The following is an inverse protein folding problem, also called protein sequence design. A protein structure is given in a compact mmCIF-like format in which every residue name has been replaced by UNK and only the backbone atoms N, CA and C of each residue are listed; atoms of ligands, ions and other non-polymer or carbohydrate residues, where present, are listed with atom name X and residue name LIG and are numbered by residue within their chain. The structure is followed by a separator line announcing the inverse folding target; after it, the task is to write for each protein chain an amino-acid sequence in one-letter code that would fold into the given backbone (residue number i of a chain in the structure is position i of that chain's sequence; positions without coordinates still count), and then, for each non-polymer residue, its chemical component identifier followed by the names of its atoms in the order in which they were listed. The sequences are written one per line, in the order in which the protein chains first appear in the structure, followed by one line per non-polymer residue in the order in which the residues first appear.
data_IF_309566012834
#
_entry.id   IF_309566012834
#
_cell.length_a   1.000
_cell.length_b   1.000
_cell.length_c   1.000
_cell.angle_alpha   90.00
_cell.angle_beta   90.00
_cell.angle_gamma   90.00
#
_symmetry.space_group_name_H-M   'P 1'
#
loop_
_entity.id
_entity.type
_entity.pdbx_description
1 polymer ?
#
# COMPACT_ATOMS: atom_id res chain seq x y z
N UNK A 1 -21.92 -4.70 23.91
CA UNK A 1 -21.40 -4.19 22.56
C UNK A 1 -20.29 -3.04 22.67
N UNK A 2 -19.07 -3.57 22.14
CA UNK A 2 -18.26 -2.63 22.48
C UNK A 2 -18.30 -1.30 22.07
N UNK A 3 -17.98 -0.34 22.72
CA UNK A 3 -18.47 0.85 22.33
C UNK A 3 -17.01 1.47 21.08
N UNK A 4 -17.35 1.92 20.14
CA UNK A 4 -16.91 2.03 19.37
C UNK A 4 -15.63 3.00 19.34
N UNK A 5 -14.79 2.95 19.04
CA UNK A 5 -13.09 3.80 19.42
C UNK A 5 -13.03 4.95 18.32
N UNK A 6 -13.64 4.63 17.06
CA UNK A 6 -13.80 5.31 16.31
C UNK A 6 -14.27 7.17 16.36
N UNK A 7 -13.34 8.19 16.59
CA UNK A 7 -13.41 9.56 16.82
C UNK A 7 -14.86 9.68 15.77
N UNK A 8 -15.46 10.60 16.64
CA UNK A 8 -16.59 11.87 15.79
C UNK A 8 -15.72 12.98 15.31
N UNK A 9 -16.03 12.68 14.07
CA UNK A 9 -15.17 14.52 13.55
C UNK A 9 -14.09 14.29 12.47
N UNK A 10 -13.84 15.64 11.54
CA UNK A 10 -13.49 15.67 10.59
C UNK A 10 -12.08 14.47 10.95
N UNK A 11 -11.27 14.01 10.23
CA UNK A 11 -9.54 13.52 9.81
C UNK A 11 -8.28 14.44 9.37
N UNK A 12 -7.72 14.96 10.22
CA UNK A 12 -7.12 15.44 9.74
C UNK A 12 -6.42 15.04 7.90
N UNK A 13 -6.22 16.35 7.13
CA UNK A 13 -5.86 15.90 5.87
C UNK A 13 -5.00 15.45 5.26
N UNK A 14 -3.63 15.47 6.15
CA UNK A 14 -2.34 14.59 6.28
C UNK A 14 -1.83 14.42 7.01
N UNK A 15 -0.80 13.29 7.52
CA UNK A 15 0.02 12.87 8.42
C UNK A 15 1.37 13.03 8.52
N UNK A 16 1.87 13.15 9.96
CA UNK A 16 3.46 13.59 9.70
C UNK A 16 3.89 14.55 9.95
N UNK A 17 5.44 15.02 9.89
CA UNK A 17 6.08 16.54 10.13
C UNK A 17 6.06 16.47 8.72
N UNK A 18 6.25 18.10 8.60
CA UNK A 18 5.86 18.62 7.06
C UNK A 18 7.57 18.72 6.31
N UNK A 19 8.41 18.45 7.26
CA UNK A 19 9.68 18.40 7.31
C UNK A 19 10.56 17.08 6.36
N UNK A 20 9.71 16.16 6.27
CA UNK A 20 9.35 14.72 6.08
C UNK A 20 8.86 13.52 7.12
N UNK A 21 9.42 11.83 6.62
CA UNK A 21 9.87 11.01 7.39
C UNK A 21 10.71 11.33 8.76
N UNK A 22 10.02 11.38 9.84
CA UNK A 22 10.83 11.42 10.86
C UNK A 22 11.15 9.84 11.82
N UNK A 23 11.83 9.43 12.55
CA UNK A 23 12.48 8.28 13.08
C UNK A 23 10.85 7.95 14.10
N UNK A 24 10.06 6.66 14.14
CA UNK A 24 11.49 5.22 13.26
C UNK A 24 11.48 5.09 11.83
N UNK A 25 10.97 6.28 11.47
CA UNK A 25 10.37 5.92 9.67
C UNK A 25 11.47 6.65 9.06
N UNK A 26 12.16 6.30 7.59
CA UNK A 26 11.22 5.06 7.06
C UNK A 26 11.81 4.02 7.62
N UNK A 27 10.63 2.90 8.11
CA UNK A 27 10.77 1.18 8.06
C UNK A 27 10.20 0.26 7.04
N UNK A 28 11.36 -0.81 6.76
CA UNK A 28 11.66 -1.43 5.66
C UNK A 28 11.10 -2.71 5.87
N UNK A 29 9.97 -3.10 4.75
CA UNK A 29 9.64 -4.33 5.37
C UNK A 29 9.27 -5.23 3.59
N UNK A 30 9.82 -6.23 3.34
CA UNK A 30 9.94 -7.35 2.05
C UNK A 30 9.51 -8.54 2.12
N UNK A 31 8.58 -9.06 1.19
CA UNK A 31 8.00 -10.20 1.07
C UNK A 31 7.46 -10.89 -0.36
N UNK A 32 7.42 -12.35 -0.07
CA UNK A 32 6.67 -12.44 -1.03
C UNK A 32 4.77 -12.20 -0.85
N UNK A 33 4.01 -11.93 -2.12
CA UNK A 33 2.77 -11.59 -2.15
C UNK A 33 1.52 -12.99 -2.20
N UNK A 34 1.64 -12.99 -0.90
CA UNK A 34 0.64 -13.99 -0.30
C UNK A 34 -1.29 -14.03 -0.95
N UNK A 35 -1.74 -14.99 -0.44
CA UNK A 35 -3.30 -15.06 -0.70
C UNK A 35 -3.52 -14.71 1.39
N UNK A 36 -4.43 -13.38 1.20
CA UNK A 36 -5.01 -13.63 2.82
C UNK A 36 -6.53 -14.65 2.52
N UNK A 37 -7.08 -14.86 3.87
CA UNK A 37 -7.64 -15.72 4.39
C UNK A 37 -9.13 -15.23 3.76
N UNK A 38 -9.72 -14.64 2.61
CA UNK A 38 -11.04 -14.70 2.12
C UNK A 38 -12.00 -13.58 2.75
N UNK A 39 -11.10 -12.53 3.64
CA UNK A 39 -11.88 -11.49 4.34
C UNK A 39 -12.35 -10.39 3.29
N UNK A 40 -13.16 -10.35 2.58
CA UNK A 40 -14.10 -9.17 1.27
C UNK A 40 -13.57 -8.20 1.36
N UNK A 41 -12.21 -8.12 1.65
CA UNK A 41 -11.43 -6.76 0.83
C UNK A 41 -11.18 -6.43 -0.48
N UNK A 42 -11.26 -7.35 -1.13
CA UNK A 42 -11.83 -7.52 -2.86
C UNK A 42 -13.14 -7.77 -3.34
N UNK A 43 -13.79 -8.02 -2.15
CA UNK A 43 -15.48 -7.38 -2.31
C UNK A 43 -16.11 -6.19 -2.15
N UNK A 44 -14.96 -5.46 -1.53
CA UNK A 44 -14.78 -3.86 -0.80
C UNK A 44 -14.56 -2.83 -2.38
N UNK A 45 -13.87 -3.86 -2.94
CA UNK A 45 -13.47 -3.20 -4.33
C UNK A 45 -12.03 -2.41 -4.17
N UNK A 46 -11.09 -2.93 -2.54
CA UNK A 46 -10.39 -2.36 -1.93
C UNK A 46 -9.26 -3.65 -1.84
N UNK A 47 -8.51 -4.10 -3.13
CA UNK A 47 -8.08 -5.41 -2.95
C UNK A 47 -6.43 -5.35 -1.80
N UNK A 48 -6.49 -6.34 -0.99
CA UNK A 48 -4.86 -6.30 -0.28
C UNK A 48 -4.25 -7.00 -0.66
N UNK A 49 -2.82 -7.07 -0.78
CA UNK A 49 -1.83 -8.16 -0.97
C UNK A 49 -1.54 -8.15 1.10
N UNK A 50 -0.97 -9.60 0.92
CA UNK A 50 -0.71 -9.82 1.88
C UNK A 50 0.79 -10.55 2.33
N UNK A 51 1.90 -9.49 3.25
CA UNK A 51 3.22 -10.16 3.15
C UNK A 51 3.35 -10.55 4.57
N UNK A 52 3.82 -11.96 5.03
CA UNK A 52 4.07 -12.98 6.15
C UNK A 52 5.19 -12.08 6.80
N UNK A 53 5.34 -11.66 7.72
CA UNK A 53 5.85 -11.38 8.87
C UNK A 53 6.86 -12.64 9.22
N UNK A 54 7.40 -13.25 9.07
CA UNK A 54 8.67 -14.22 10.20
C UNK A 54 8.88 -13.59 11.48
N UNK A 55 8.22 -13.06 12.50
CA UNK A 55 8.21 -12.54 13.76
C UNK A 55 7.36 -11.70 13.70
N UNK A 56 7.48 -11.00 14.90
CA UNK A 56 6.71 -10.07 15.24
C UNK A 56 6.76 -8.42 14.98
N UNK A 57 8.60 -8.27 14.21
CA UNK A 57 9.08 -7.00 13.64
C UNK A 57 8.57 -6.77 12.82
N UNK A 58 8.70 -5.27 12.44
CA UNK A 58 8.35 -4.62 11.26
C UNK A 58 9.48 -3.68 11.22
N UNK A 59 10.49 -4.10 9.96
CA UNK A 59 11.68 -3.18 9.62
C UNK A 59 13.13 -3.04 11.30
N UNK A 60 12.92 -4.11 12.30
CA UNK A 60 13.76 -4.99 13.03
C UNK A 60 12.58 -3.67 14.28
N UNK A 61 11.64 -3.36 14.76
CA UNK A 61 10.90 -3.26 15.83
C UNK A 61 9.89 -4.10 16.26
N UNK A 62 9.56 -4.32 17.28
CA UNK A 62 8.66 -5.64 17.70
C UNK A 62 7.51 -5.11 18.43
N UNK A 63 7.54 -3.50 18.47
CA UNK A 63 6.35 -2.74 19.11
C UNK A 63 5.78 -1.53 18.57
N UNK A 64 5.54 -1.93 17.04
CA UNK A 64 5.00 -0.75 16.30
C UNK A 64 3.78 -1.15 16.64
N UNK A 65 2.80 -0.19 16.57
CA UNK A 65 1.77 0.25 16.93
C UNK A 65 0.55 -0.16 15.91
N UNK A 66 -0.56 -1.06 16.23
CA UNK A 66 -1.69 -1.89 15.55
C UNK A 66 -2.30 -0.74 14.83
N UNK A 67 -2.21 -0.81 13.37
CA UNK A 67 -3.41 0.15 12.69
C UNK A 67 -3.10 0.41 10.91
N UNK A 68 -3.12 1.70 10.95
CA UNK A 68 -3.26 2.11 9.34
C UNK A 68 -1.75 3.15 9.10
N UNK A 69 -1.22 2.49 8.13
CA UNK A 69 0.24 3.58 7.31
C UNK A 69 0.37 3.86 6.08
N UNK A 70 0.95 4.55 5.92
CA UNK A 70 1.27 4.80 4.05
C UNK A 70 2.88 4.61 3.90
N UNK A 71 2.80 4.76 2.78
CA UNK A 71 4.24 4.92 2.05
C UNK A 71 4.09 4.45 0.90
N UNK A 72 5.32 3.94 -0.29
CA UNK A 72 5.53 3.79 -1.31
C UNK A 72 6.03 1.76 -1.39
N UNK A 73 5.04 1.00 -1.75
CA UNK A 73 5.54 -0.12 -2.28
C UNK A 73 6.39 -0.29 -3.94
N UNK A 74 7.71 -1.23 -4.12
CA UNK A 74 7.88 -1.48 -5.23
C UNK A 74 7.50 -3.13 -5.41
N UNK A 75 6.84 -3.28 -6.54
CA UNK A 75 6.56 -4.52 -6.97
C UNK A 75 7.32 -5.57 -8.45
N UNK A 76 8.20 -6.49 -7.99
CA UNK A 76 8.85 -7.26 -8.95
C UNK A 76 8.05 -7.49 -10.20
N UNK A 77 8.73 -7.53 -11.23
CA UNK A 77 8.03 -8.29 -12.22
C UNK A 77 7.27 -9.46 -12.50
N UNK A 78 5.83 -9.72 -12.47
CA UNK A 78 5.18 -10.84 -12.00
C UNK A 78 5.04 -11.80 -13.64
N UNK A 79 4.48 -13.09 -13.73
CA UNK A 79 4.12 -13.78 -14.98
C UNK A 79 2.60 -13.84 -14.00
N UNK A 80 2.09 -13.00 -13.65
CA UNK A 80 0.56 -13.29 -12.82
C UNK A 80 -0.31 -13.90 -14.06
N UNK A 81 -0.68 -15.33 -13.70
CA UNK A 81 -1.82 -15.80 -14.32
C UNK A 81 -3.21 -15.92 -14.50
N UNK A 82 -3.45 -15.27 -13.86
CA UNK A 82 -5.15 -14.38 -13.54
C UNK A 82 -4.89 -13.02 -13.78
N UNK A 83 -5.64 -12.90 -14.99
CA UNK A 83 -6.75 -11.86 -15.13
C UNK A 83 -7.76 -11.47 -14.78
N UNK A 84 -8.08 -10.28 -14.10
CA UNK A 84 -9.12 -9.60 -13.96
C UNK A 84 -9.79 -9.46 -15.21
N UNK A 85 -11.56 -9.66 -15.46
CA UNK A 85 -12.06 -9.67 -16.61
C UNK A 85 -11.69 -7.78 -17.16
N UNK A 86 -11.33 -7.91 -18.53
CA UNK A 86 -11.01 -6.34 -18.51
C UNK A 86 -11.88 -5.13 -18.42
N UNK A 87 -11.58 -4.27 -18.06
CA UNK A 87 -12.97 -3.08 -17.62
C UNK A 87 -13.60 -3.42 -16.37
N UNK A 88 -12.61 -3.95 -15.22
CA UNK A 88 -13.06 -4.47 -13.92
C UNK A 88 -12.37 -3.29 -13.27
N UNK A 89 -13.46 -2.04 -13.46
CA UNK A 89 -12.91 -0.90 -12.94
C UNK A 89 -13.28 -1.27 -11.14
N UNK A 90 -12.51 -0.80 -9.86
CA UNK A 90 -12.96 -0.77 -8.32
C UNK A 90 -14.65 0.07 -8.69
N UNK A 91 -15.26 -0.91 -8.21
CA UNK A 91 -17.01 0.30 -7.46
C UNK A 91 -16.63 1.53 -7.25
N UNK A 92 -15.45 1.96 -6.54
CA UNK A 92 -15.34 3.07 -5.80
C UNK A 92 -13.93 3.86 -6.70
N UNK A 93 -13.90 5.09 -6.71
CA UNK A 93 -13.01 5.71 -6.84
C UNK A 93 -12.62 6.35 -5.32
N UNK A 94 -11.53 5.47 -5.02
CA UNK A 94 -10.66 5.19 -3.52
C UNK A 94 -10.02 6.53 -3.67
N UNK A 95 -9.82 7.49 -4.44
CA UNK A 95 -9.10 8.90 -4.37
C UNK A 95 -9.26 10.00 -5.27
N UNK A 96 -9.56 10.92 -4.68
CA UNK A 96 -10.02 12.39 -5.46
C UNK A 96 -9.10 12.66 -6.56
N UNK A 97 -9.54 12.94 -7.87
CA UNK A 97 -8.81 13.16 -8.92
C UNK A 97 -7.75 14.30 -9.19
N UNK A 98 -8.07 15.45 -7.99
CA UNK A 98 -7.13 16.31 -7.49
C UNK A 98 -5.39 15.65 -6.81
N UNK A 99 -5.93 14.56 -6.03
CA UNK A 99 -4.68 13.79 -5.62
C UNK A 99 -4.08 13.01 -6.61
N UNK A 100 -4.68 12.36 -7.14
CA UNK A 100 -4.47 11.22 -8.31
C UNK A 100 -3.50 12.18 -8.81
N UNK A 101 -3.79 13.29 -9.16
CA UNK A 101 -3.24 14.29 -10.59
C UNK A 101 -1.63 14.43 -9.67
N UNK A 102 -1.56 14.98 -8.36
CA UNK A 102 -1.17 15.81 -7.66
C UNK A 102 0.20 14.29 -7.87
N UNK A 103 -0.20 13.24 -6.89
CA UNK A 103 0.56 12.21 -6.77
C UNK A 103 1.09 11.72 -8.20
N UNK A 104 0.23 11.65 -9.20
CA UNK A 104 0.88 11.22 -10.69
C UNK A 104 1.83 12.34 -11.08
N UNK A 105 1.68 13.72 -11.02
CA UNK A 105 2.68 14.41 -11.31
C UNK A 105 4.26 14.34 -10.37
N UNK A 106 4.27 13.34 -9.61
CA UNK A 106 5.00 13.68 -8.42
C UNK A 106 5.75 12.14 -8.47
N UNK A 107 5.11 11.08 -8.50
CA UNK A 107 5.63 9.51 -8.69
C UNK A 107 6.34 9.88 -10.27
N UNK A 108 5.44 10.34 -11.04
CA UNK A 108 5.80 9.69 -12.50
C UNK A 108 5.79 11.31 -13.63
N UNK A 109 6.00 12.12 -12.84
CA UNK A 109 6.35 13.44 -13.29
C UNK A 109 8.03 13.72 -14.41
N UNK A 110 8.19 13.05 -13.85
CA UNK A 110 10.05 12.78 -14.55
C UNK A 110 10.19 11.62 -16.06
N UNK A 111 9.11 10.74 -16.33
CA UNK A 111 8.92 10.05 -17.25
C UNK A 111 7.83 10.35 -18.36
N UNK A 112 7.68 11.50 -18.35
CA UNK A 112 6.63 11.76 -20.20
C UNK A 112 7.87 11.59 -20.80
N UNK A 113 8.11 10.12 -21.28
CA UNK A 113 8.92 10.37 -22.69
C UNK A 113 8.17 9.88 -23.60
N UNK A 114 7.50 10.11 -24.70
CA UNK A 114 6.89 9.86 -25.65
C UNK A 114 7.94 9.55 -26.58
N UNK A 115 8.38 7.97 -27.04
CA UNK A 115 9.00 7.61 -27.99
C UNK A 115 8.41 8.26 -29.20
N UNK A 116 8.90 7.76 -30.39
CA UNK A 116 8.44 8.42 -31.27
C UNK A 116 7.62 8.19 -32.42
N UNK A 117 6.70 6.95 -32.11
CA UNK A 117 5.70 6.29 -32.28
C UNK A 117 4.72 6.57 -31.26
N UNK A 118 4.46 7.68 -30.49
CA UNK A 118 2.95 7.82 -29.27
C UNK A 118 2.52 6.84 -28.58
N UNK A 119 3.30 5.49 -28.51
CA UNK A 119 2.53 4.36 -27.72
C UNK A 119 2.67 5.03 -26.29
N UNK A 120 1.84 4.48 -25.27
CA UNK A 120 1.37 4.87 -24.05
C UNK A 120 2.40 3.89 -23.61
N UNK A 121 3.55 4.32 -23.12
CA UNK A 121 4.39 3.11 -22.44
C UNK A 121 3.62 2.59 -21.35
N UNK A 122 3.10 1.60 -21.22
CA UNK A 122 2.68 0.47 -19.75
C UNK A 122 3.96 0.46 -19.30
N UNK A 123 3.85 0.92 -18.00
CA UNK A 123 4.83 0.94 -17.37
C UNK A 123 5.47 -0.73 -16.90
N UNK A 124 6.19 -1.57 -17.54
CA UNK A 124 6.52 -2.99 -16.83
C UNK A 124 7.93 -2.95 -17.06
N UNK A 125 8.72 -2.07 -16.71
CA UNK A 125 10.19 -1.86 -16.31
C UNK A 125 10.56 -3.42 -16.44
N UNK A 126 11.63 -4.08 -16.68
CA UNK A 126 12.05 -5.32 -16.20
C UNK A 126 12.55 -5.37 -15.00
N UNK A 127 12.69 -4.19 -14.25
CA UNK A 127 12.98 -4.21 -12.79
C UNK A 127 12.12 -3.85 -12.03
N UNK A 128 10.52 -3.82 -12.09
CA UNK A 128 9.18 -3.96 -11.62
C UNK A 128 8.47 -2.26 -11.88
N UNK A 129 7.87 -2.23 -10.53
CA UNK A 129 7.50 -0.87 -10.73
C UNK A 129 6.94 -0.33 -9.07
N UNK A 130 7.09 1.05 -8.69
CA UNK A 130 6.98 1.69 -7.42
C UNK A 130 5.58 2.49 -7.00
N UNK A 131 4.90 1.98 -6.66
CA UNK A 131 3.71 2.45 -6.18
C UNK A 131 3.29 3.33 -4.78
N UNK A 132 2.45 4.37 -4.83
CA UNK A 132 2.13 4.70 -3.40
C UNK A 132 0.97 3.51 -2.93
N UNK A 133 1.26 3.28 -1.72
CA UNK A 133 0.40 2.41 -1.00
C UNK A 133 -0.09 3.14 0.16
N UNK A 134 -1.29 2.48 1.03
CA UNK A 134 -1.49 2.02 2.14
C UNK A 134 -1.27 0.84 2.70
N UNK A 135 -1.65 0.88 4.10
CA UNK A 135 -1.18 -0.48 4.90
C UNK A 135 -1.48 -0.69 6.04
N UNK A 136 -2.19 -2.03 6.64
CA UNK A 136 -3.14 -2.33 7.25
C UNK A 136 -2.03 -3.23 8.64
N UNK A 137 -1.35 -2.80 10.07
CA UNK A 137 -0.35 -4.00 10.85
C UNK A 137 -1.60 -3.95 11.86
N UNK A 138 -1.61 -5.38 12.05
CA UNK A 138 -2.55 -5.86 12.58
C UNK A 138 -2.01 -7.19 13.57
N UNK A 139 -2.84 -7.35 14.81
CA UNK A 139 -2.33 -9.12 14.86
C UNK A 139 -3.77 -10.29 14.47
N UNK A 140 -2.81 -11.31 14.23
CA UNK A 140 -3.47 -12.33 13.25
C UNK A 140 -4.51 -13.05 14.31
N UNK A 141 -5.85 -13.18 14.44
CA UNK A 141 -7.14 -13.83 15.67
C UNK A 141 -6.60 -15.47 15.44
N UNK A 142 -6.09 -16.04 14.26
CA UNK A 142 -6.27 -17.22 14.12
C UNK A 142 -4.93 -17.81 14.25
N UNK A 143 -4.20 -16.61 14.79
CA UNK A 143 -2.45 -17.36 15.17
C UNK A 143 -2.72 -16.66 17.00
N UNK A 144 -4.05 -17.04 17.73
CA UNK A 144 -3.87 -16.32 18.87
C UNK A 144 -3.48 -14.96 19.36
N UNK A 145 -3.06 -14.34 18.44
CA UNK A 145 -2.86 -12.27 18.25
C UNK A 145 -0.99 -13.15 18.73
N UNK A 146 -0.16 -14.01 18.17
CA UNK A 146 0.80 -14.45 18.68
C UNK A 146 1.84 -13.87 17.32
N UNK A 147 1.06 -13.24 16.24
CA UNK A 147 1.33 -13.00 14.60
C UNK A 147 1.27 -12.15 14.60
N UNK A 148 2.14 -10.89 13.71
CA UNK A 148 1.25 -10.14 12.75
C UNK A 148 1.20 -10.19 11.89
N UNK A 149 -0.04 -9.57 11.21
CA UNK A 149 -0.39 -9.69 9.90
C UNK A 149 0.27 -8.29 9.39
N UNK A 150 0.27 -8.42 7.95
CA UNK A 150 0.56 -7.28 6.97
C UNK A 150 -0.33 -7.52 5.72
N UNK A 151 -1.19 -6.18 5.58
CA UNK A 151 -2.28 -6.13 4.42
C UNK A 151 -1.47 -4.75 3.80
N UNK A 152 -1.31 -4.46 2.71
CA UNK A 152 -0.47 -3.62 2.00
C UNK A 152 -2.07 -3.05 0.73
N UNK A 153 -2.62 -2.31 0.69
CA UNK A 153 -3.53 -1.51 -0.17
C UNK A 153 -2.77 -1.11 -1.74
N UNK A 154 -2.23 -1.45 -2.50
CA UNK A 154 -1.40 -0.77 -3.44
C UNK A 154 -2.39 0.31 -3.92
N UNK A 155 -2.40 1.57 -4.00
CA UNK A 155 -3.23 2.84 -5.09
C UNK A 155 -2.94 2.96 -6.19
N UNK A 156 -3.11 1.44 -6.98
CA UNK A 156 -2.86 1.15 -8.14
C UNK A 156 -4.38 0.33 -8.72
N UNK A 157 -4.67 0.63 -9.70
CA UNK A 157 -5.79 -0.17 -10.36
C UNK A 157 -5.23 -1.99 -11.34
N UNK A 158 -4.71 -2.61 -11.04
CA UNK A 158 -4.36 -3.67 -11.57
C UNK A 158 -5.23 -4.22 -12.86
N UNK A 159 -5.09 -5.21 -13.81
CA UNK A 159 -5.48 -5.89 -14.74
C UNK A 159 -5.51 -7.24 -14.41
N UNK A 160 -4.54 -7.62 -13.56
CA UNK A 160 -4.27 -9.14 -13.05
C UNK A 160 -3.75 -9.24 -11.92
N UNK A 161 -3.84 -9.93 -10.70
CA UNK A 161 -3.03 -10.22 -9.68
C UNK A 161 -1.57 -10.51 -9.64
N UNK A 162 -1.08 -10.71 -8.80
CA UNK A 162 0.52 -10.54 -8.43
C UNK A 162 0.92 -11.08 -7.36
N UNK A 163 0.33 -12.23 -7.16
CA UNK A 163 0.59 -13.13 -6.53
C UNK A 163 1.69 -14.20 -6.42
N UNK A 164 2.63 -13.94 -6.03
CA UNK A 164 4.08 -14.32 -5.60
C UNK A 164 5.20 -13.73 -6.58
N UNK A 165 4.46 -12.78 -6.78
CA UNK A 165 5.45 -11.32 -6.77
C UNK A 165 5.96 -10.90 -5.26
N UNK A 166 7.66 -10.84 -5.46
CA UNK A 166 8.31 -9.76 -4.45
C UNK A 166 7.85 -8.56 -4.51
N UNK A 167 7.41 -8.19 -2.90
CA UNK A 167 6.97 -6.40 -3.14
C UNK A 167 8.51 -6.17 -1.81
N UNK A 168 8.87 -5.16 -2.19
CA UNK A 168 9.59 -3.97 -1.20
C UNK A 168 8.74 -2.38 -0.65
N UNK A 169 8.36 -2.43 0.16
CA UNK A 169 7.55 -1.52 1.17
C UNK A 169 8.71 -0.55 2.21
N UNK A 170 8.20 0.97 1.64
CA UNK A 170 8.90 2.21 2.73
C UNK A 170 7.78 2.50 3.30
N UNK A 171 7.14 2.43 4.76
CA UNK A 171 7.10 2.31 5.07
C UNK A 171 7.04 3.71 6.10
N UNK A 172 6.17 5.23 5.77
CA UNK A 172 6.98 6.42 5.81
C UNK A 172 6.22 7.20 7.06
N UNK A 173 4.76 6.62 7.45
CA UNK A 173 4.33 7.55 9.11
C UNK A 173 2.91 6.92 9.60
N UNK A 174 2.72 7.00 10.46
CA UNK A 174 1.01 6.28 10.27
C UNK A 174 0.11 7.24 10.19
N UNK A 175 -1.14 6.70 10.15
CA UNK A 175 -2.31 8.05 9.78
C UNK A 175 -3.48 7.62 10.85
N UNK A 176 -2.94 5.72 11.73
CA UNK A 176 -4.27 6.34 12.65
C UNK A 176 -4.13 4.77 13.44
N UNK A 177 -4.71 4.30 14.86
CA UNK A 177 -5.04 2.64 15.32
C UNK A 177 -5.84 2.68 14.41
N UNK A 178 -6.53 1.09 14.70
CA UNK A 178 -7.26 0.41 14.63
C UNK A 178 -8.48 0.68 15.04
N UNK A 179 -10.11 0.71 14.68
CA UNK A 179 -11.15 1.03 14.49
C UNK A 179 -11.96 0.12 14.68
N UNK A 180 -13.13 0.19 15.69
CA UNK A 180 -14.04 -0.50 15.56
C UNK A 180 -15.57 -0.37 14.70
N UNK A 181 -15.84 -0.96 13.92
CA UNK A 181 -17.02 -0.85 12.68
C UNK A 181 -17.99 -1.35 13.09
N UNK A 182 -19.40 -0.63 13.61
CA UNK A 182 -20.46 -1.37 13.43
C UNK A 182 -21.10 -1.40 12.39
N UNK A 183 -20.79 -0.88 10.82
CA UNK A 183 -21.37 -1.25 9.50
C UNK A 183 -20.28 -1.39 8.60
N UNK A 184 -19.98 -2.18 7.93
CA UNK A 184 -19.57 -2.13 5.82
C UNK A 184 -19.15 -0.68 5.36
N UNK A 185 -20.05 -0.14 5.52
CA UNK A 185 -20.09 1.33 5.17
C UNK A 185 -19.30 2.63 6.01
N UNK A 186 -18.81 2.26 7.10
CA UNK A 186 -18.20 3.17 7.86
C UNK A 186 -17.10 2.67 7.90
N UNK A 187 -16.48 1.02 7.34
CA UNK A 187 -14.87 1.22 7.14
C UNK A 187 -14.78 1.39 5.91
N UNK A 188 -15.76 1.50 5.20
CA UNK A 188 -14.98 1.81 3.87
C UNK A 188 -14.91 3.28 3.16
N UNK A 189 -15.51 4.11 4.23
CA UNK A 189 -15.49 5.57 4.44
C UNK A 189 -14.17 5.93 5.14
N UNK A 190 -13.83 5.38 6.05
CA UNK A 190 -12.48 5.41 6.60
C UNK A 190 -11.19 4.96 5.77
N UNK A 191 -11.60 3.77 4.91
CA UNK A 191 -10.36 3.09 3.82
C UNK A 191 -10.16 4.38 3.43
N UNK A 192 -11.26 5.15 2.31
CA UNK A 192 -11.33 5.80 1.60
C UNK A 192 -10.86 7.32 1.69
N UNK A 193 -10.68 7.46 3.39
CA UNK A 193 -10.02 8.76 3.87
C UNK A 193 -8.69 8.21 4.23
N UNK A 194 -8.30 7.07 4.60
CA UNK A 194 -6.51 6.89 4.64
C UNK A 194 -5.98 6.87 3.23
N UNK A 195 -6.76 6.37 2.17
CA UNK A 195 -6.07 6.71 1.07
C UNK A 195 -6.00 8.34 0.19
N UNK A 196 -6.99 8.99 1.05
CA UNK A 196 -7.10 10.10 0.37
C UNK A 196 -5.55 10.88 1.53
N UNK A 197 -5.43 10.63 2.76
CA UNK A 197 -4.66 11.10 3.47
C UNK A 197 -3.16 11.09 3.08
N UNK A 198 -3.08 9.30 2.61
CA UNK A 198 -1.49 8.88 1.91
C UNK A 198 -1.56 9.58 1.56
N UNK A 199 -2.35 10.36 -0.03
CA UNK A 199 -1.74 10.55 -1.33
C UNK A 199 -1.42 12.03 -1.08
N UNK A 200 -2.29 12.83 -0.60
CA UNK A 200 -2.03 14.28 -0.11
C UNK A 200 -0.84 14.24 1.10
N UNK A 201 -0.42 13.05 1.82
CA UNK A 201 1.21 12.95 2.73
C UNK A 201 2.01 12.75 1.56
N UNK A 202 1.96 11.95 0.85
CA UNK A 202 2.99 11.22 -0.03
C UNK A 202 3.35 12.52 -0.96
N UNK A 203 2.18 13.26 -1.58
CA UNK A 203 2.51 14.14 -3.17
C UNK A 203 3.27 15.23 -2.19
N UNK A 204 3.62 15.59 -0.85
CA UNK A 204 4.67 16.50 -0.35
C UNK A 204 5.90 16.20 -0.76
N UNK A 205 6.98 16.78 -0.97
CA UNK A 205 8.30 17.00 -1.86
C UNK A 205 9.16 15.67 -0.99
N UNK A 206 9.20 15.96 0.36
CA UNK A 206 9.87 15.09 1.25
C UNK A 206 9.85 13.33 1.41
N UNK A 207 8.46 12.97 1.33
CA UNK A 207 7.95 11.86 0.89
C UNK A 207 7.82 11.50 -0.12
N UNK A 208 7.70 12.31 -1.24
CA UNK A 208 7.52 11.98 -2.89
C UNK A 208 9.17 11.68 -3.16
N UNK A 209 10.23 12.16 -2.78
CA UNK A 209 11.27 11.60 -2.84
C UNK A 209 11.88 10.09 -2.29
N UNK A 210 11.13 9.89 -1.09
CA UNK A 210 11.52 8.61 -0.83
C UNK A 210 10.87 7.29 -1.75
N UNK A 211 10.30 7.64 -2.74
CA UNK A 211 9.27 6.89 -3.98
C UNK A 211 10.84 6.48 -4.73
N UNK A 212 11.75 7.10 -4.96
CA UNK A 212 12.81 6.98 -5.47
C UNK A 212 13.98 6.18 -4.90
N UNK A 213 13.99 5.57 -3.57
CA UNK A 213 15.03 4.73 -3.15
C UNK A 213 14.89 3.84 -3.60
N UNK A 214 16.54 3.57 -3.71
CA UNK A 214 16.79 2.16 -4.57
C UNK A 214 16.14 0.84 -4.46
N UNK A 215 16.00 0.98 -2.76
CA UNK A 215 15.35 -0.36 -1.86
C UNK A 215 14.60 -0.77 -2.76
N UNK A 216 13.29 0.01 -2.99
CA UNK A 216 12.03 -0.82 -3.31
C UNK A 216 11.94 -1.18 -4.91
N UNK A 217 13.09 -1.12 -5.86
CA UNK A 217 13.39 -1.67 -7.14
C UNK A 217 14.83 -3.30 -6.47
N UNK A 218 15.06 -3.12 -5.70
CA UNK A 218 16.21 -3.93 -5.06
C UNK A 218 15.42 -5.79 -5.05
N UNK A 219 15.65 -6.29 -5.75
CA UNK A 219 14.71 -7.43 -5.85
C UNK A 219 16.24 -8.98 -6.11
N UNK A 220 17.24 -8.47 -5.73
CA UNK A 220 18.32 -9.08 -5.91
C UNK A 220 18.60 -10.37 -4.81
N UNK A 221 18.48 -11.87 -5.16
CA UNK A 221 18.30 -12.75 -4.76
C UNK A 221 16.84 -13.09 -4.04
N UNK A 222 16.04 -12.64 -4.47
CA UNK A 222 14.63 -12.79 -3.64
C UNK A 222 13.97 -13.65 -5.10
N UNK A 223 14.44 -14.10 -5.93
CA UNK A 223 13.85 -14.14 -7.52
C UNK A 223 13.64 -15.54 -7.02
N UNK A 224 12.19 -16.04 -6.65
CA UNK A 224 11.73 -17.34 -6.96
C UNK A 224 12.99 -18.73 -6.29
N UNK A 225 11.62 -18.94 -4.74
CA UNK A 225 12.02 -20.59 -4.59
C UNK A 225 10.33 -20.68 -4.39
N UNK A 226 10.34 -21.22 -5.84
CA UNK A 226 9.26 -22.33 -6.27
C UNK A 226 10.28 -23.49 -6.39
N UNK A 227 10.17 -24.24 -5.72
CA UNK A 227 10.44 -25.80 -6.03
C UNK A 227 8.72 -26.14 -5.88
#
# INVERSE_FOLDING_TARGET
MSASNRPDGPRPETTGPDEGPQAPFPLRLSGEVVKGFGRGSSELGIPTANIPLSGLSVGGYDDIESGVYYGWAGIAPCTATHQHPPGSQSKYKLMASHIASALGKVAFGGSEREDAEGRKETLTSEKGAVYPMVMSIGWNPYYKNEVRSVEVHVMHQFETDFYGSHMNVNILGFIRPEYDYVSKEKLIEDIKTDIDVAGRSLARKPYAKMGDDPYLLDFKGKEQVAS
#
